data_IF_819145262887
#
_entry.id   IF_819145262887
#
_cell.length_a   1.000
_cell.length_b   1.000
_cell.length_c   1.000
_cell.angle_alpha   90.00
_cell.angle_beta   90.00
_cell.angle_gamma   90.00
#
_symmetry.space_group_name_H-M   'P 1'
#
loop_
_entity.id
_entity.type
_entity.pdbx_description
1 polymer ?
#
# COMPACT_ATOMS: atom_id res chain seq x y z
N UNK A 1 32.76 -3.00 36.72
CA UNK A 1 30.89 -2.81 35.81
C UNK A 1 31.21 -2.60 34.37
N UNK A 2 30.61 -3.66 34.34
CA UNK A 2 31.09 -4.16 33.03
C UNK A 2 29.42 -3.61 32.32
N UNK A 3 29.46 -1.92 31.49
CA UNK A 3 27.96 -1.51 30.94
C UNK A 3 27.83 -2.79 29.84
N UNK A 4 26.41 -3.28 29.77
CA UNK A 4 25.69 -4.01 28.64
C UNK A 4 25.21 -2.60 27.50
N UNK A 5 26.07 -2.89 26.55
CA UNK A 5 25.42 -1.77 25.65
C UNK A 5 24.17 -2.37 24.71
N UNK A 6 23.56 -1.67 24.74
CA UNK A 6 21.58 -1.67 23.84
C UNK A 6 22.24 -2.63 22.64
N UNK A 7 22.52 -4.09 22.63
CA UNK A 7 22.32 -4.69 21.01
C UNK A 7 20.77 -4.87 20.83
N UNK A 8 20.02 -4.48 21.47
CA UNK A 8 18.33 -4.51 20.81
C UNK A 8 18.21 -3.23 20.49
N UNK A 9 18.61 -1.91 20.96
CA UNK A 9 17.91 -0.92 19.56
C UNK A 9 18.40 -0.71 18.60
N UNK A 10 19.96 -1.51 18.68
CA UNK A 10 20.85 -1.58 16.90
C UNK A 10 19.54 -2.59 15.74
N UNK A 11 19.51 -3.22 16.76
CA UNK A 11 18.40 -4.42 15.87
C UNK A 11 16.56 -3.42 15.42
N UNK A 12 16.29 -2.64 16.67
CA UNK A 12 15.28 -2.46 16.28
C UNK A 12 15.29 -0.98 14.70
N UNK A 13 16.02 -0.07 14.84
CA UNK A 13 16.74 0.51 14.24
C UNK A 13 16.75 -0.32 12.94
N UNK A 14 17.76 -1.37 12.58
CA UNK A 14 17.98 -1.78 11.66
C UNK A 14 16.46 -2.66 10.63
N UNK A 15 15.63 -2.91 11.78
CA UNK A 15 14.02 -3.11 10.82
C UNK A 15 13.66 -2.28 10.67
N UNK A 16 12.95 -0.94 11.52
CA UNK A 16 12.45 0.16 10.96
C UNK A 16 12.73 0.11 9.73
N UNK A 17 14.33 0.83 9.22
CA UNK A 17 15.33 1.24 8.29
C UNK A 17 14.59 0.01 7.10
N UNK A 18 14.80 -1.79 7.31
CA UNK A 18 14.54 -2.00 6.33
C UNK A 18 13.03 -2.05 6.01
N UNK A 19 12.07 -1.95 6.77
CA UNK A 19 10.61 -1.48 6.66
C UNK A 19 10.19 -0.04 5.96
N UNK A 20 11.35 0.74 6.40
CA UNK A 20 11.00 2.08 5.50
C UNK A 20 11.40 2.14 4.15
N UNK A 21 12.28 1.17 3.82
CA UNK A 21 12.82 0.89 2.82
C UNK A 21 12.60 -0.07 1.84
N UNK A 22 11.52 -0.96 2.16
CA UNK A 22 10.64 -1.93 1.58
C UNK A 22 9.69 -1.52 1.19
N UNK A 23 8.78 -0.78 2.38
CA UNK A 23 8.06 0.05 2.64
C UNK A 23 8.08 1.51 2.86
N UNK A 24 9.36 2.26 2.17
CA UNK A 24 9.31 3.99 1.79
C UNK A 24 8.56 4.38 1.24
N UNK A 25 7.94 5.42 1.59
CA UNK A 25 7.32 6.44 0.98
C UNK A 25 6.77 6.23 -0.62
N UNK A 26 6.21 5.10 -0.63
CA UNK A 26 5.69 5.60 -2.20
C UNK A 26 4.67 6.79 -1.76
N UNK A 27 5.30 8.06 -1.88
CA UNK A 27 4.25 8.52 -2.48
C UNK A 27 3.12 8.88 -4.03
N UNK A 28 3.05 7.87 -3.93
CA UNK A 28 2.01 7.03 -5.14
C UNK A 28 0.34 7.44 -4.91
N UNK A 29 0.36 8.80 -4.90
CA UNK A 29 -0.65 9.31 -4.06
C UNK A 29 -1.99 8.37 -5.40
N UNK A 30 -3.03 7.48 -4.59
CA UNK A 30 -3.91 6.72 -5.78
C UNK A 30 -5.02 7.81 -5.33
N UNK A 31 -5.96 7.81 -6.39
CA UNK A 31 -7.35 7.82 -6.62
C UNK A 31 -7.89 6.53 -6.22
N UNK A 32 -8.31 6.08 -5.52
CA UNK A 32 -9.02 4.64 -5.28
C UNK A 32 -10.71 4.97 -5.35
N UNK A 33 -11.13 4.11 -6.00
CA UNK A 33 -12.62 3.75 -6.66
C UNK A 33 -13.04 2.44 -6.06
N UNK A 34 -14.38 2.12 -5.86
CA UNK A 34 -15.07 1.01 -5.70
C UNK A 34 -15.94 1.27 -6.59
N UNK A 35 -16.30 -0.72 -6.90
CA UNK A 35 -17.88 -0.52 -7.76
C UNK A 35 -18.46 -2.03 -7.65
N UNK A 36 -19.81 -2.10 -7.91
CA UNK A 36 -20.36 -3.34 -7.88
C UNK A 36 -21.16 -3.53 -9.11
N UNK A 37 -21.33 -2.60 -9.79
CA UNK A 37 -22.34 -2.66 -11.03
C UNK A 37 -21.58 -2.68 -12.32
N UNK A 38 -21.48 -3.42 -13.46
CA UNK A 38 -20.67 -3.69 -14.50
C UNK A 38 -20.64 -2.61 -15.45
N UNK A 39 -21.36 -1.92 -15.34
CA UNK A 39 -21.38 -0.06 -15.99
C UNK A 39 -20.63 0.58 -15.37
N UNK A 40 -20.14 0.72 -13.88
CA UNK A 40 -19.37 1.45 -13.47
C UNK A 40 -18.26 1.07 -13.28
N UNK A 41 -18.04 -0.35 -13.02
CA UNK A 41 -16.36 -1.03 -13.69
C UNK A 41 -16.31 -0.76 -14.70
N UNK A 42 -17.07 -0.98 -15.78
CA UNK A 42 -16.41 -0.48 -17.40
C UNK A 42 -16.01 0.99 -17.33
N UNK A 43 -17.00 1.63 -16.94
CA UNK A 43 -16.67 3.52 -16.90
C UNK A 43 -15.39 3.65 -16.01
N UNK A 44 -14.53 3.01 -14.79
CA UNK A 44 -13.64 2.79 -14.60
C UNK A 44 -12.35 2.16 -14.99
N UNK A 45 -12.62 1.24 -15.63
CA UNK A 45 -11.92 0.88 -16.19
C UNK A 45 -11.39 2.14 -18.05
N UNK A 46 -12.39 2.63 -18.51
CA UNK A 46 -12.26 3.71 -19.19
C UNK A 46 -11.88 4.40 -19.13
N UNK A 47 -11.88 5.02 -17.62
CA UNK A 47 -11.05 6.29 -17.44
C UNK A 47 -9.77 6.12 -16.82
N UNK A 48 -9.03 4.70 -16.96
CA UNK A 48 -8.05 4.63 -16.99
C UNK A 48 -7.69 3.99 -15.38
N UNK A 49 -8.50 3.61 -14.47
CA UNK A 49 -8.13 2.52 -13.23
C UNK A 49 -7.71 1.01 -13.31
N UNK A 50 -6.96 0.76 -12.47
CA UNK A 50 -6.33 -0.75 -12.69
C UNK A 50 -7.27 -1.15 -11.97
N UNK A 51 -7.63 -2.50 -11.74
CA UNK A 51 -8.45 -3.56 -11.47
C UNK A 51 -7.65 -3.85 -9.88
N UNK A 52 -7.49 -3.90 -8.49
CA UNK A 52 -6.44 -4.42 -7.75
C UNK A 52 -7.30 -5.57 -6.83
N UNK A 53 -8.38 -5.56 -6.64
CA UNK A 53 -9.03 -6.55 -5.75
C UNK A 53 -10.45 -6.81 -5.65
N UNK A 54 -10.53 -8.46 -5.53
CA UNK A 54 -12.38 -8.49 -5.04
C UNK A 54 -12.96 -8.96 -3.95
N UNK A 55 -13.73 -8.87 -3.26
CA UNK A 55 -14.37 -9.25 -1.71
C UNK A 55 -15.58 -8.68 -1.79
N UNK A 56 -16.93 -10.20 -1.53
CA UNK A 56 -17.71 -10.00 -1.00
C UNK A 56 -18.73 -9.46 -2.49
N UNK A 57 -18.72 -9.42 -3.54
CA UNK A 57 -19.29 -8.63 -4.99
C UNK A 57 -18.61 -7.08 -4.84
N UNK A 58 -17.92 -6.58 -4.21
CA UNK A 58 -17.07 -5.29 -4.39
C UNK A 58 -15.96 -5.17 -5.04
N UNK A 59 -15.48 -4.98 -5.60
CA UNK A 59 -13.82 -4.81 -7.30
C UNK A 59 -13.81 -3.15 -6.57
N UNK A 60 -12.59 -3.28 -5.91
CA UNK A 60 -11.45 -2.33 -6.00
C UNK A 60 -10.84 -1.94 -6.82
N UNK A 61 -10.50 -0.41 -7.13
CA UNK A 61 -9.58 0.34 -7.81
C UNK A 61 -9.15 1.24 -7.63
N UNK A 62 -7.56 1.58 -8.59
CA UNK A 62 -6.94 2.22 -8.07
C UNK A 62 -6.29 3.30 -9.77
N UNK A 63 -6.07 4.48 -9.45
CA UNK A 63 -4.86 4.81 -10.14
C UNK A 63 -4.07 6.04 -9.95
N UNK A 64 -2.87 5.74 -10.64
CA UNK A 64 -1.68 6.82 -9.66
C UNK A 64 -2.57 7.96 -10.78
N UNK A 65 -2.07 9.04 -9.59
CA UNK A 65 -2.34 10.73 -9.29
C UNK A 65 -1.32 10.96 -10.39
#
# INVERSE_FOLDING_TARGET
MRRKTNKTLKNTEIYITIEKTIFGEYNDEFTVKVARKLEEIKALLEAGFEYVYQKDMIMFFRKRK
#
